data_IF_983020864457
#
_entry.id   IF_983020864457
#
_cell.length_a   1.000
_cell.length_b   1.000
_cell.length_c   1.000
_cell.angle_alpha   90.00
_cell.angle_beta   90.00
_cell.angle_gamma   90.00
#
_symmetry.space_group_name_H-M   'P 1'
#
loop_
_entity.id
_entity.type
_entity.pdbx_description
1 polymer ?
#
# COMPACT_ATOMS: atom_id res chain seq x y z
N UNK A 1 10.08 7.21 7.65
CA UNK A 1 8.69 7.15 8.24
C UNK A 1 8.53 6.33 9.31
N UNK A 2 9.76 5.43 9.61
CA UNK A 2 10.39 4.65 10.72
C UNK A 2 9.70 5.55 12.22
N UNK A 3 11.27 6.61 12.34
CA UNK A 3 10.66 7.59 13.20
C UNK A 3 9.73 8.31 13.69
N UNK A 4 8.81 8.29 13.13
CA UNK A 4 7.21 8.68 13.38
C UNK A 4 6.13 7.60 13.42
N UNK A 5 6.76 6.47 13.38
CA UNK A 5 5.67 5.46 13.40
C UNK A 5 4.43 6.01 14.24
N UNK A 6 4.64 5.91 15.35
CA UNK A 6 4.19 5.73 17.00
C UNK A 6 2.45 7.11 16.51
N UNK A 7 2.48 7.93 15.78
CA UNK A 7 1.63 8.70 15.24
C UNK A 7 0.90 8.88 14.35
N UNK A 8 1.04 7.06 13.20
CA UNK A 8 0.12 6.51 12.67
C UNK A 8 -1.07 5.76 13.00
N UNK A 9 -1.87 6.43 12.87
CA UNK A 9 -3.50 5.73 12.98
C UNK A 9 -4.11 4.80 11.76
N UNK A 10 -3.83 6.12 10.50
CA UNK A 10 -4.91 6.56 9.44
C UNK A 10 -4.43 4.62 8.87
N UNK A 11 -5.79 3.83 8.39
CA UNK A 11 -5.51 2.49 7.47
C UNK A 11 -4.48 3.01 6.31
N UNK A 12 -3.95 1.80 5.62
CA UNK A 12 -2.82 2.20 4.46
C UNK A 12 -3.12 0.75 3.67
N UNK A 13 -2.77 1.07 2.73
CA UNK A 13 -2.36 0.11 1.58
C UNK A 13 -1.08 0.17 0.87
N UNK A 14 -0.16 -0.64 1.43
CA UNK A 14 1.03 -0.50 0.84
C UNK A 14 0.86 -1.44 -0.72
N UNK A 15 2.16 -0.87 -1.74
CA UNK A 15 1.77 -1.69 -3.30
C UNK A 15 3.23 -1.58 -3.57
N UNK A 16 4.34 -2.54 -3.60
CA UNK A 16 5.27 -3.16 -4.14
C UNK A 16 5.70 -4.10 -5.08
N UNK A 17 6.33 -3.79 -6.35
CA UNK A 17 7.77 -5.04 -6.47
C UNK A 17 8.70 -5.58 -5.98
N UNK A 18 8.58 -6.79 -5.84
CA UNK A 18 9.80 -7.43 -4.37
C UNK A 18 11.04 -7.64 -5.28
N UNK A 19 11.38 -7.25 -6.89
CA UNK A 19 12.54 -6.81 -7.16
C UNK A 19 13.03 -5.50 -7.39
N UNK A 20 12.38 -4.82 -6.59
CA UNK A 20 12.77 -3.09 -6.12
C UNK A 20 14.32 -2.76 -5.80
N UNK A 21 14.83 -2.37 -6.98
CA UNK A 21 16.48 -2.25 -6.74
C UNK A 21 16.77 -0.70 -5.69
N UNK A 22 15.92 -0.03 -6.01
CA UNK A 22 15.78 1.34 -5.52
C UNK A 22 15.46 1.46 -3.94
N UNK A 23 14.19 0.60 -3.58
CA UNK A 23 13.77 0.81 -2.66
C UNK A 23 13.45 -1.00 -2.07
N UNK A 24 14.43 -1.76 -1.43
CA UNK A 24 14.27 -3.04 -0.74
C UNK A 24 12.90 -3.04 -0.38
N UNK A 25 12.59 -4.20 -0.89
CA UNK A 25 11.37 -5.00 -0.04
C UNK A 25 11.09 -4.94 1.27
N UNK A 26 12.11 -5.20 1.86
CA UNK A 26 12.49 -5.23 3.67
C UNK A 26 11.99 -4.36 4.03
N UNK A 27 12.22 -2.84 3.60
CA UNK A 27 11.38 -1.71 4.02
C UNK A 27 9.96 -1.62 4.06
N UNK A 28 9.59 -2.27 3.17
CA UNK A 28 7.60 -2.53 3.07
C UNK A 28 7.30 -4.10 4.25
N UNK A 29 8.45 -4.81 4.36
CA UNK A 29 8.15 -6.06 5.44
C UNK A 29 8.04 -5.31 6.59
N UNK A 30 9.12 -4.09 6.83
CA UNK A 30 9.43 -3.89 7.91
C UNK A 30 8.40 -2.94 8.30
N UNK A 31 8.16 -1.90 7.97
CA UNK A 31 6.88 -1.19 7.90
C UNK A 31 5.34 -1.80 8.46
N UNK A 32 5.37 -2.41 7.61
CA UNK A 32 4.15 -3.73 7.58
C UNK A 32 3.61 -3.87 9.05
N UNK A 33 5.30 -4.83 9.39
CA UNK A 33 5.40 -5.32 10.75
C UNK A 33 5.04 -4.49 11.76
N UNK A 34 5.63 -3.17 11.85
CA UNK A 34 5.57 -2.19 13.13
C UNK A 34 4.36 -1.57 12.73
N UNK A 35 3.29 -1.21 11.63
CA UNK A 35 2.30 -0.76 11.73
C UNK A 35 1.27 -1.35 12.54
N UNK A 36 0.98 -2.90 11.68
CA UNK A 36 0.39 -4.33 12.44
C UNK A 36 0.76 -4.02 13.89
N UNK A 37 1.83 -4.41 14.71
CA UNK A 37 1.95 -4.32 15.77
C UNK A 37 1.42 -3.02 16.72
N UNK A 38 0.63 -1.63 16.31
CA UNK A 38 0.41 -0.67 16.33
C UNK A 38 -1.06 -1.33 16.34
N UNK A 39 -1.59 -1.80 15.74
CA UNK A 39 -3.56 -2.28 15.36
C UNK A 39 -3.47 -0.90 14.37
N UNK A 40 -2.49 -0.80 13.03
CA UNK A 40 -3.25 -0.18 11.78
C UNK A 40 -3.59 -1.37 11.01
N UNK A 41 -4.63 -0.65 10.55
CA UNK A 41 -4.89 -1.58 9.48
C UNK A 41 -3.88 -1.76 8.21
N UNK A 42 -3.69 -2.55 7.51
CA UNK A 42 -2.48 -2.64 6.65
C UNK A 42 -3.12 -4.12 5.30
N UNK A 43 -3.14 -3.43 4.64
CA UNK A 43 -3.00 -4.02 3.24
C UNK A 43 -2.23 -4.35 2.46
N UNK A 44 -1.74 -4.84 1.90
CA UNK A 44 -0.33 -5.32 1.03
C UNK A 44 -0.84 -5.86 -0.63
N UNK A 45 -0.71 -5.67 -1.83
CA UNK A 45 -0.66 -5.72 -2.81
C UNK A 45 1.10 -5.95 -3.66
N UNK A 46 1.46 -7.11 -3.38
CA UNK A 46 3.18 -7.55 -4.14
C UNK A 46 3.18 -8.30 -4.92
N UNK A 47 3.87 -7.82 -5.83
CA UNK A 47 4.13 -8.07 -7.28
C UNK A 47 5.36 -8.61 -7.48
N UNK A 48 5.28 -9.72 -7.96
CA UNK A 48 6.93 -10.65 -7.42
C UNK A 48 7.46 -10.86 -9.19
N UNK A 49 9.01 -10.29 -8.93
CA UNK A 49 9.58 -10.19 -10.38
C UNK A 49 9.21 -8.82 -10.79
N UNK A 50 8.32 -8.05 -9.63
CA UNK A 50 8.76 -6.39 -10.13
C UNK A 50 9.52 -5.39 -9.75
N UNK A 51 10.09 -4.85 -10.46
CA UNK A 51 11.02 -3.61 -10.61
C UNK A 51 10.37 -2.22 -9.71
N UNK A 52 11.11 -1.07 -9.50
CA UNK A 52 10.42 0.01 -8.98
C UNK A 52 9.22 0.99 -9.66
N UNK A 53 9.49 0.64 -11.16
CA UNK A 53 8.04 0.79 -11.64
C UNK A 53 7.71 -0.40 -12.23
N UNK A 54 6.70 -0.53 -11.95
CA UNK A 54 6.23 -2.14 -12.98
C UNK A 54 6.14 -2.09 -14.21
N UNK A 55 6.80 -3.13 -14.74
CA UNK A 55 6.95 -3.37 -16.13
C UNK A 55 5.36 -3.78 -16.92
N UNK A 56 4.85 -4.82 -16.30
CA UNK A 56 3.33 -5.22 -17.08
C UNK A 56 1.93 -4.09 -16.69
N UNK A 57 1.28 -4.03 -17.33
CA UNK A 57 0.30 -3.15 -17.61
C UNK A 57 -0.99 -4.10 -17.28
N UNK A 58 -0.99 -4.96 -16.67
CA UNK A 58 -1.68 -5.75 -15.89
C UNK A 58 -1.74 -5.17 -14.42
N UNK A 59 0.00 -5.53 -13.90
CA UNK A 59 0.34 -4.68 -12.50
C UNK A 59 -0.38 -3.59 -12.42
N UNK A 60 -0.17 -2.58 -13.55
CA UNK A 60 -0.47 -1.37 -13.15
C UNK A 60 -2.19 -1.31 -12.63
N UNK A 61 -2.89 -2.30 -14.02
CA UNK A 61 -4.26 -2.07 -13.35
C UNK A 61 -4.82 -2.55 -12.01
N UNK A 62 -4.15 -3.67 -11.72
CA UNK A 62 -4.01 -4.33 -10.49
C UNK A 62 -3.86 -3.25 -9.29
N UNK A 63 -2.89 -2.75 -9.52
CA UNK A 63 -2.71 -1.44 -8.44
C UNK A 63 -3.61 -0.15 -8.39
N UNK A 64 -4.09 0.19 -9.47
CA UNK A 64 -5.26 1.44 -9.44
C UNK A 64 -6.18 0.53 -8.57
N UNK A 65 -7.00 -0.72 -9.43
CA UNK A 65 -7.99 -0.90 -8.81
C UNK A 65 -8.39 -1.17 -7.38
N UNK A 66 -6.91 -1.48 -6.90
CA UNK A 66 -6.63 -1.75 -5.53
C UNK A 66 -6.46 -0.58 -4.42
N UNK A 67 -5.75 0.67 -5.01
CA UNK A 67 -6.01 1.94 -4.56
C UNK A 67 -7.41 2.66 -4.50
N UNK A 68 -8.49 2.38 -5.70
CA UNK A 68 -9.56 2.86 -5.51
C UNK A 68 -10.38 2.07 -5.04
N UNK A 69 -10.41 0.90 -5.11
CA UNK A 69 -11.06 0.16 -3.98
C UNK A 69 -10.59 0.02 -2.23
N UNK A 70 -9.44 1.04 -1.65
CA UNK A 70 -9.06 1.01 -0.75
C UNK A 70 -9.51 2.28 -0.19
N UNK A 71 -9.78 3.10 -1.04
CA UNK A 71 -9.86 4.68 -1.20
C UNK A 71 -11.95 4.38 -0.59
N UNK A 72 -12.46 3.94 -1.86
CA UNK A 72 -14.01 3.86 -1.73
C UNK A 72 -14.47 2.87 0.16
N UNK A 73 -13.76 2.28 0.37
CA UNK A 73 -13.70 1.87 1.97
C UNK A 73 -13.80 2.71 2.45
N UNK A 74 -12.35 4.03 2.92
CA UNK A 74 -12.06 4.46 4.08
C UNK A 74 -12.55 5.99 3.88
N UNK A 75 -12.84 6.36 2.54
CA UNK A 75 -13.33 7.88 2.05
C UNK A 75 -14.65 8.03 1.79
N UNK A 76 -15.51 6.74 1.40
CA UNK A 76 -16.66 6.50 0.63
C UNK A 76 -16.95 7.20 -0.88
N UNK A 77 -18.11 6.70 -0.66
CA UNK A 77 -18.49 7.66 -2.62
C UNK A 77 -18.82 9.27 -1.61
N UNK A 78 -18.75 9.75 -2.13
CA UNK A 78 -19.38 11.29 -1.49
C UNK A 78 -20.48 11.54 -2.45
N UNK A 79 -21.69 11.29 -1.47
CA UNK A 79 -22.84 11.42 -2.22
C UNK A 79 -23.05 12.26 -3.05
N UNK A 80 -23.19 12.18 -4.63
CA UNK A 80 -23.32 12.91 -5.47
C UNK A 80 -24.81 13.78 -5.48
N UNK A 81 -25.43 14.04 -4.60
CA UNK A 81 -26.78 14.45 -3.82
C UNK A 81 -26.91 15.04 -2.67
N UNK A 82 -26.43 16.12 -2.33
CA UNK A 82 -26.76 17.50 -1.67
C UNK A 82 -26.84 18.12 -2.24
#
# INVERSE_FOLDING_TARGET
PMASIDGWRSPVLLIHGDDDRNVPFSETVDLARELRARDVEVEQVIFPDEVHGFLLHGNWLTAYRAAARFFDRHLGRADSTR
#
